data_IF_886583090675
#
_entry.id   IF_886583090675
#
_cell.length_a   1.000
_cell.length_b   1.000
_cell.length_c   1.000
_cell.angle_alpha   90.00
_cell.angle_beta   90.00
_cell.angle_gamma   90.00
#
_symmetry.space_group_name_H-M   'P 1'
#
loop_
_entity.id
_entity.type
_entity.pdbx_description
1 polymer ?
#
# COMPACT_ATOMS: atom_id res chain seq x y z
N UNK A 1 12.62 16.66 13.36
CA UNK A 1 13.02 16.31 12.87
C UNK A 1 12.10 15.01 12.33
N UNK A 2 11.71 14.94 11.03
CA UNK A 2 10.55 13.96 10.47
C UNK A 2 10.95 12.85 10.17
N UNK A 3 10.87 11.61 10.39
CA UNK A 3 11.48 10.31 10.00
C UNK A 3 10.20 9.47 9.42
N UNK A 4 10.54 9.00 8.10
CA UNK A 4 9.58 8.14 7.26
C UNK A 4 9.78 6.61 7.64
N UNK A 5 9.10 5.38 8.53
CA UNK A 5 9.37 4.24 8.70
C UNK A 5 9.71 3.44 6.75
N UNK A 6 10.70 2.45 6.26
CA UNK A 6 10.76 2.15 5.51
C UNK A 6 9.62 1.25 5.02
N UNK A 7 7.73 1.03 5.65
CA UNK A 7 6.92 0.64 5.22
C UNK A 7 6.82 0.16 3.48
N UNK A 8 6.83 -1.39 3.53
CA UNK A 8 6.76 -1.58 1.50
C UNK A 8 5.75 -1.22 0.96
N UNK A 9 5.06 -0.30 0.75
CA UNK A 9 3.81 -0.05 0.66
C UNK A 9 2.92 -0.83 -0.55
N UNK A 10 3.77 -0.92 -1.80
CA UNK A 10 3.63 -2.18 -2.44
C UNK A 10 3.04 -3.50 -1.99
N UNK A 11 3.65 -3.93 -1.43
CA UNK A 11 3.70 -5.41 -0.53
C UNK A 11 1.97 -5.57 0.18
N UNK A 12 2.07 -4.04 1.05
CA UNK A 12 0.89 -4.10 1.56
C UNK A 12 -0.33 -3.68 0.94
N UNK A 13 -0.24 -3.29 -0.13
CA UNK A 13 -1.47 -2.97 -1.38
C UNK A 13 -1.67 -4.53 -2.46
N UNK A 14 -0.79 -5.18 -2.18
CA UNK A 14 -0.57 -6.89 -2.80
C UNK A 14 -2.33 -7.20 -2.95
N UNK A 15 -2.74 -7.47 -4.38
CA UNK A 15 -3.81 -8.55 -4.44
C UNK A 15 -4.11 -9.63 -3.44
N UNK A 16 -5.19 -10.18 -2.74
CA UNK A 16 -5.37 -11.42 -2.22
C UNK A 16 -6.25 -12.28 -3.24
N UNK A 17 -6.71 -11.95 -4.28
CA UNK A 17 -7.34 -12.85 -5.14
C UNK A 17 -6.49 -14.18 -5.45
N UNK A 18 -5.55 -14.85 -5.74
CA UNK A 18 -5.25 -15.71 -6.10
C UNK A 18 -5.08 -16.27 -7.45
N UNK A 19 -5.34 -17.68 -7.74
CA UNK A 19 -5.28 -17.73 -9.02
C UNK A 19 -6.50 -18.48 -9.14
N UNK A 20 -7.45 -18.98 -10.27
CA UNK A 20 -8.06 -19.93 -10.65
C UNK A 20 -7.78 -21.19 -9.80
N UNK A 21 -6.28 -22.20 -10.03
CA UNK A 21 -5.66 -23.25 -9.21
C UNK A 21 -6.11 -22.88 -7.74
N UNK A 22 -5.69 -22.02 -7.19
CA UNK A 22 -5.33 -21.52 -5.63
C UNK A 22 -6.23 -20.51 -5.45
N UNK A 23 -7.75 -20.10 -5.53
CA UNK A 23 -8.16 -19.21 -5.37
C UNK A 23 -7.92 -18.29 -3.84
N UNK A 24 -7.67 -16.98 -3.56
CA UNK A 24 -7.50 -16.15 -2.41
C UNK A 24 -8.89 -16.34 -1.08
N UNK A 25 -8.60 -16.14 -0.46
CA UNK A 25 -9.00 -16.01 0.96
C UNK A 25 -9.49 -14.65 1.15
N UNK A 26 -10.63 -13.87 1.92
CA UNK A 26 -10.60 -12.99 2.47
C UNK A 26 -10.60 -11.73 1.06
N UNK A 27 -10.66 -11.84 0.06
CA UNK A 27 -10.50 -11.30 -1.07
C UNK A 27 -11.22 -9.85 -0.99
N UNK A 28 -12.22 -9.59 -0.61
CA UNK A 28 -13.00 -8.52 -0.36
C UNK A 28 -12.98 -7.54 0.51
N UNK A 29 -12.60 -8.21 1.67
CA UNK A 29 -11.73 -7.28 2.45
C UNK A 29 -10.43 -7.03 2.84
N UNK A 30 -9.60 -7.52 2.28
CA UNK A 30 -8.40 -7.04 1.82
C UNK A 30 -8.52 -6.13 0.23
N UNK A 31 -9.33 -6.20 -0.37
CA UNK A 31 -9.12 -5.47 -1.53
C UNK A 31 -9.74 -4.14 -1.00
N UNK A 32 -10.75 -3.73 -0.16
CA UNK A 32 -11.03 -2.58 0.59
C UNK A 32 -10.06 -1.95 1.37
N UNK A 33 -9.21 -3.00 2.02
CA UNK A 33 -7.80 -2.14 2.54
C UNK A 33 -6.91 -1.73 1.55
N UNK A 34 -6.94 -2.36 0.34
CA UNK A 34 -5.62 -2.03 -0.02
C UNK A 34 -6.13 -0.78 -1.33
N UNK A 35 -7.75 -0.73 -1.56
CA UNK A 35 -7.86 0.63 -1.60
C UNK A 35 -7.65 1.90 -0.86
N UNK A 36 -8.22 1.31 0.57
CA UNK A 36 -7.69 2.75 1.24
C UNK A 36 -6.31 3.02 1.07
N UNK A 37 -5.49 1.72 1.15
CA UNK A 37 -4.47 2.37 1.15
C UNK A 37 -3.61 3.29 -0.05
N UNK A 38 -3.93 2.81 -1.07
CA UNK A 38 -3.67 3.64 -2.28
C UNK A 38 -4.67 4.33 -2.61
N UNK A 39 -5.63 5.20 -1.72
CA UNK A 39 -6.47 6.18 -2.25
C UNK A 39 -5.82 7.60 -1.17
N UNK A 40 -4.62 7.15 -0.22
CA UNK A 40 -3.88 7.93 0.79
C UNK A 40 -3.17 8.13 0.12
N UNK A 41 -2.24 7.97 -1.05
CA UNK A 41 -1.71 8.52 -1.68
C UNK A 41 0.51 8.43 -1.16
N UNK A 42 0.46 7.35 -0.50
CA UNK A 42 1.52 7.31 0.51
C UNK A 42 3.14 7.80 -0.46
N UNK A 43 2.94 7.49 -1.42
CA UNK A 43 4.47 7.36 -2.69
C UNK A 43 4.34 8.99 -2.41
N UNK A 44 3.27 9.86 -2.94
CA UNK A 44 3.91 11.13 -3.24
C UNK A 44 3.92 11.67 -1.70
N UNK A 45 2.99 11.89 -0.72
CA UNK A 45 3.32 11.70 0.73
C UNK A 45 5.41 11.87 0.68
N UNK A 46 5.66 10.43 0.37
CA UNK A 46 6.87 10.63 0.56
C UNK A 46 8.27 11.28 0.02
N UNK A 47 7.49 11.23 -1.41
CA UNK A 47 8.02 12.34 -2.14
C UNK A 47 8.11 13.63 -1.85
N UNK A 48 7.04 14.73 -1.59
CA UNK A 48 7.30 15.72 -1.13
C UNK A 48 7.80 15.93 0.36
N UNK A 49 8.06 14.69 1.12
CA UNK A 49 8.89 14.73 1.98
C UNK A 49 10.59 15.20 2.33
N UNK A 50 10.30 13.68 1.33
CA UNK A 50 11.79 13.61 0.58
C UNK A 50 12.37 15.17 -0.02
N UNK A 51 11.64 15.77 -0.84
CA UNK A 51 12.07 16.90 -1.38
C UNK A 51 12.04 18.26 -0.69
N UNK A 52 11.82 18.25 0.66
CA UNK A 52 11.17 20.03 1.38
C UNK A 52 12.03 20.03 2.46
N UNK A 53 12.65 18.20 3.18
CA UNK A 53 13.62 18.00 4.14
C UNK A 53 15.11 17.84 3.41
N UNK A 54 15.07 17.62 2.65
CA UNK A 54 16.63 18.80 1.61
C UNK A 54 16.51 19.92 1.54
#
# INVERSE_FOLDING_TARGET
MIVIEDLKVSNMSKSAAGTVSLPGRNVRAKSGLNRSILDQGWYEMRRQLEYKQL
#
